data_IF_412137090289
#
_entry.id   IF_412137090289
#
_cell.length_a   1.000
_cell.length_b   1.000
_cell.length_c   1.000
_cell.angle_alpha   90.00
_cell.angle_beta   90.00
_cell.angle_gamma   90.00
#
_symmetry.space_group_name_H-M   'P 1'
#
loop_
_entity.id
_entity.type
_entity.pdbx_description
1 polymer ?
#
# COMPACT_ATOMS: atom_id res chain seq x y z
N UNK A 1 -12.47 -39.17 -14.33
CA UNK A 1 -11.67 -39.52 -13.24
C UNK A 1 -10.44 -38.99 -13.27
N UNK A 2 -9.51 -39.14 -14.64
CA UNK A 2 -8.21 -38.80 -15.50
C UNK A 2 -8.27 -37.14 -15.65
N UNK A 3 -9.30 -36.95 -15.99
CA UNK A 3 -9.40 -35.09 -16.06
C UNK A 3 -9.27 -34.48 -14.69
N UNK A 4 -10.12 -35.12 -13.88
CA UNK A 4 -10.30 -34.49 -12.43
C UNK A 4 -8.95 -34.86 -11.68
N UNK A 5 -8.23 -35.98 -11.87
CA UNK A 5 -7.27 -35.72 -11.70
C UNK A 5 -5.70 -34.77 -11.95
N UNK A 6 -5.57 -34.29 -13.46
CA UNK A 6 -5.15 -33.29 -13.91
C UNK A 6 -5.54 -32.44 -13.10
N UNK A 7 -6.35 -31.53 -13.14
CA UNK A 7 -6.79 -30.53 -13.18
C UNK A 7 -6.74 -30.62 -11.38
N UNK A 8 -6.47 -30.88 -10.24
CA UNK A 8 -6.31 -31.37 -9.21
C UNK A 8 -4.18 -30.81 -9.21
N UNK A 9 -3.54 -31.76 -10.28
CA UNK A 9 -2.50 -31.37 -10.22
C UNK A 9 -2.09 -30.46 -10.77
N UNK A 10 -2.66 -29.44 -11.69
CA UNK A 10 -2.36 -27.86 -12.13
C UNK A 10 -2.32 -27.28 -11.03
N UNK A 11 -3.69 -27.51 -10.50
CA UNK A 11 -3.98 -26.26 -9.11
C UNK A 11 -3.21 -26.51 -8.17
N UNK A 12 -2.68 -27.71 -7.65
CA UNK A 12 -1.50 -27.89 -6.57
C UNK A 12 -0.43 -27.02 -7.03
N UNK A 13 0.07 -27.03 -8.30
CA UNK A 13 1.23 -26.79 -8.79
C UNK A 13 1.30 -25.04 -9.10
N UNK A 14 -0.08 -24.36 -9.23
CA UNK A 14 -0.18 -22.86 -9.40
C UNK A 14 -0.45 -22.50 -7.72
N UNK A 15 -0.62 -23.41 -6.60
CA UNK A 15 -0.72 -22.90 -5.20
C UNK A 15 0.78 -22.65 -5.11
N UNK A 16 1.73 -23.95 -5.31
CA UNK A 16 3.04 -24.03 -4.88
C UNK A 16 4.67 -22.61 -5.50
N UNK A 17 3.74 -22.36 -7.10
CA UNK A 17 4.29 -20.88 -7.64
C UNK A 17 3.75 -20.22 -6.50
N UNK A 18 2.77 -19.99 -6.55
CA UNK A 18 2.44 -18.27 -5.80
C UNK A 18 2.76 -18.50 -4.21
N UNK A 19 3.11 -19.57 -3.57
CA UNK A 19 3.89 -19.49 -2.63
C UNK A 19 5.18 -19.64 -3.05
N UNK A 20 6.06 -19.76 -3.67
CA UNK A 20 7.33 -19.52 -3.68
C UNK A 20 7.34 -18.05 -3.92
N UNK A 21 6.83 -17.22 -4.74
CA UNK A 21 6.66 -15.90 -5.43
C UNK A 21 6.76 -15.47 -3.84
N UNK A 22 5.26 -15.31 -3.04
CA UNK A 22 5.09 -14.99 -1.80
C UNK A 22 5.86 -14.82 -0.85
N UNK A 23 7.20 -16.10 -0.75
CA UNK A 23 8.14 -16.16 0.22
C UNK A 23 9.56 -15.69 -0.55
N UNK A 24 9.52 -15.17 -1.55
CA UNK A 24 10.78 -14.54 -2.42
C UNK A 24 10.48 -13.12 -2.11
N UNK A 25 9.08 -12.86 -2.13
CA UNK A 25 8.72 -11.21 -2.15
C UNK A 25 8.77 -11.06 -0.45
N UNK A 26 8.49 -11.80 0.22
CA UNK A 26 9.16 -11.48 1.78
C UNK A 26 10.28 -11.39 2.36
N UNK A 27 11.33 -12.45 1.72
CA UNK A 27 12.69 -12.40 1.65
C UNK A 27 13.08 -11.05 1.34
N UNK A 28 12.75 -10.66 0.17
CA UNK A 28 13.05 -9.42 -0.87
C UNK A 28 13.07 -8.03 0.35
N UNK A 29 11.60 -7.89 0.58
CA UNK A 29 11.13 -7.16 1.74
C UNK A 29 11.82 -6.78 3.13
N UNK A 30 12.19 -7.81 3.66
CA UNK A 30 12.99 -8.27 4.95
C UNK A 30 14.97 -7.63 4.74
N UNK A 31 15.19 -7.90 3.42
CA UNK A 31 16.14 -7.55 2.94
C UNK A 31 16.59 -5.60 2.49
N UNK A 32 15.57 -5.50 1.86
CA UNK A 32 15.17 -4.11 1.53
C UNK A 32 15.78 -2.85 2.35
N UNK A 33 16.12 -2.06 1.63
CA UNK A 33 16.58 -1.17 2.66
C UNK A 33 16.04 0.59 1.94
N UNK A 34 16.10 1.18 2.89
CA UNK A 34 15.57 2.89 2.42
C UNK A 34 16.67 3.28 0.89
N UNK A 35 18.09 3.08 1.55
CA UNK A 35 18.86 3.14 0.46
C UNK A 35 19.05 2.37 -0.83
N UNK A 36 18.51 1.37 -0.65
CA UNK A 36 18.53 0.50 -1.74
C UNK A 36 17.13 0.73 -2.77
N UNK A 37 16.13 1.27 -2.10
CA UNK A 37 14.58 2.31 -2.65
C UNK A 37 15.43 3.58 -3.23
N UNK A 38 16.20 4.02 -3.05
CA UNK A 38 16.69 5.17 -3.38
C UNK A 38 17.40 4.73 -5.05
N UNK A 39 18.27 3.71 -4.84
CA UNK A 39 19.02 3.82 -6.30
C UNK A 39 18.25 3.84 -7.58
N UNK A 40 17.06 3.69 -7.52
CA UNK A 40 16.27 3.30 -9.02
C UNK A 40 15.45 4.67 -8.86
N UNK A 41 15.75 6.15 -7.90
CA UNK A 41 15.20 6.82 -8.15
C UNK A 41 15.73 8.37 -8.80
N UNK A 42 15.22 9.19 -9.65
CA UNK A 42 15.92 10.46 -9.92
C UNK A 42 16.36 11.13 -8.18
N UNK A 43 17.04 12.06 -9.51
CA UNK A 43 17.40 13.04 -8.06
C UNK A 43 16.26 13.76 -7.56
N UNK A 44 15.20 14.23 -8.05
CA UNK A 44 14.09 14.86 -7.83
C UNK A 44 13.15 14.06 -6.94
N UNK A 45 12.79 12.64 -7.46
CA UNK A 45 12.57 11.64 -6.90
C UNK A 45 13.04 11.38 -4.75
N UNK A 46 14.43 11.39 -4.92
CA UNK A 46 15.27 11.23 -4.04
C UNK A 46 14.93 12.06 -2.88
N UNK A 47 15.11 13.46 -3.65
CA UNK A 47 14.88 14.49 -2.58
C UNK A 47 13.45 15.06 -1.91
N UNK A 48 12.47 14.13 -2.94
CA UNK A 48 10.79 14.55 -2.15
C UNK A 48 10.62 13.12 -1.15
N UNK A 49 11.58 11.99 -1.40
CA UNK A 49 11.43 10.71 -0.73
C UNK A 49 11.97 11.35 1.01
N UNK A 50 13.22 11.68 0.68
CA UNK A 50 14.34 12.74 1.95
C UNK A 50 13.68 13.38 2.69
N UNK A 51 13.06 14.10 2.03
CA UNK A 51 11.76 15.02 3.08
C UNK A 51 10.45 14.67 3.51
N UNK A 52 10.13 13.70 3.16
CA UNK A 52 8.94 13.14 3.34
C UNK A 52 9.34 11.95 4.27
N UNK A 53 10.41 11.00 4.48
CA UNK A 53 10.96 10.55 5.24
C UNK A 53 11.21 11.20 6.06
N UNK A 54 11.85 12.42 6.98
CA UNK A 54 12.47 13.20 7.71
C UNK A 54 10.79 13.67 8.10
N UNK A 55 10.41 14.29 7.23
CA UNK A 55 8.64 14.61 8.05
C UNK A 55 8.20 13.78 8.62
N UNK A 56 8.18 11.69 8.51
CA UNK A 56 7.57 11.42 8.73
C UNK A 56 8.34 10.58 10.22
N UNK A 57 9.58 10.71 10.07
CA UNK A 57 10.48 10.44 10.95
C UNK A 57 10.92 8.76 10.60
N UNK A 58 10.43 8.44 9.65
CA UNK A 58 10.94 7.11 8.53
C UNK A 58 12.08 6.58 9.13
N UNK A 59 12.61 5.47 9.24
CA UNK A 59 14.06 4.85 8.88
C UNK A 59 13.53 3.37 8.54
N UNK A 60 14.62 2.44 8.25
CA UNK A 60 14.62 0.97 7.78
C UNK A 60 13.67 0.18 8.80
N UNK A 61 14.00 0.74 9.95
CA UNK A 61 13.18 -0.16 10.92
C UNK A 61 11.86 0.29 11.28
N UNK A 62 11.20 1.34 11.15
CA UNK A 62 9.98 2.05 11.35
C UNK A 62 9.43 2.43 9.92
N UNK A 63 10.03 1.93 8.71
CA UNK A 63 9.03 2.37 7.76
C UNK A 63 8.09 1.38 6.91
N UNK A 64 6.87 1.96 7.24
CA UNK A 64 5.45 0.90 7.51
C UNK A 64 5.68 0.26 5.64
N UNK A 65 4.99 -1.24 6.38
CA UNK A 65 4.67 -2.26 4.91
C UNK A 65 3.69 -1.78 4.13
N UNK A 66 2.96 -0.58 4.32
CA UNK A 66 1.95 -0.09 3.54
C UNK A 66 1.75 0.51 3.00
N UNK A 67 3.28 1.24 2.75
CA UNK A 67 4.48 1.80 1.87
C UNK A 67 4.91 1.06 0.25
N UNK A 68 4.98 -0.22 0.88
CA UNK A 68 5.72 -1.30 0.20
C UNK A 68 4.68 -2.22 -0.50
N UNK A 69 3.75 -1.99 -1.16
CA UNK A 69 2.33 -2.35 -1.42
C UNK A 69 2.36 -2.68 -3.20
N UNK A 70 2.33 -3.85 -3.57
CA UNK A 70 2.19 -4.02 -4.76
C UNK A 70 0.68 -4.15 -5.49
N UNK A 71 0.11 -3.55 -6.47
CA UNK A 71 -0.87 -3.59 -6.99
C UNK A 71 -0.78 -4.01 -8.53
N UNK A 72 -1.97 -4.51 -9.09
CA UNK A 72 -1.85 -5.08 -10.40
C UNK A 72 -1.75 -4.50 -11.46
N UNK A 73 -1.53 -3.30 -11.21
CA UNK A 73 -1.38 -2.21 -12.43
C UNK A 73 -0.29 -1.16 -11.78
N UNK A 74 0.53 -1.50 -10.58
CA UNK A 74 1.95 -0.66 -10.55
C UNK A 74 2.49 -0.94 -11.60
N UNK A 75 2.88 -1.58 -12.65
CA UNK A 75 3.25 -1.72 -13.34
C UNK A 75 3.89 -0.09 -14.17
N UNK A 76 2.43 0.10 -14.68
CA UNK A 76 2.28 1.29 -15.30
C UNK A 76 2.86 2.76 -14.49
N UNK A 77 3.21 2.70 -13.51
CA UNK A 77 3.82 3.69 -12.95
C UNK A 77 5.62 2.88 -12.25
N UNK A 78 6.30 3.74 -12.97
CA UNK A 78 8.02 3.91 -12.90
C UNK A 78 8.52 4.23 -11.46
N UNK A 79 7.85 5.83 -10.82
CA UNK A 79 8.43 5.85 -9.84
C UNK A 79 8.27 4.79 -8.35
N UNK A 80 9.09 4.20 -7.95
CA UNK A 80 9.07 3.27 -6.82
C UNK A 80 7.64 3.22 -5.45
N UNK A 81 7.23 2.47 -5.92
CA UNK A 81 6.01 2.04 -4.92
C UNK A 81 6.44 2.95 -3.15
N UNK A 82 7.17 2.96 -2.83
CA UNK A 82 7.55 3.52 -1.45
C UNK A 82 7.58 5.43 -1.52
N UNK A 83 7.95 5.98 -3.07
CA UNK A 83 7.58 7.18 -2.61
C UNK A 83 6.36 7.69 -2.97
N UNK A 84 5.47 7.19 -3.97
CA UNK A 84 4.44 7.43 -4.43
C UNK A 84 3.45 6.78 -2.77
N UNK A 85 3.27 6.03 -2.51
CA UNK A 85 2.33 5.67 -1.93
C UNK A 85 2.56 6.29 -0.39
N UNK A 86 3.67 6.60 -0.33
CA UNK A 86 4.13 7.97 1.12
C UNK A 86 3.26 9.03 0.85
N UNK A 87 3.76 9.02 -0.64
CA UNK A 87 3.34 11.11 -0.95
C UNK A 87 1.75 10.84 -0.98
N UNK A 88 1.22 9.84 -1.32
CA UNK A 88 -0.85 9.65 -1.39
C UNK A 88 -0.97 10.02 0.59
N UNK A 89 -0.06 8.75 1.30
CA UNK A 89 -0.18 9.55 2.58
C UNK A 89 -0.14 10.95 3.23
N UNK A 90 0.97 10.88 3.10
CA UNK A 90 1.19 12.68 3.15
C UNK A 90 0.36 13.75 2.77
N UNK A 91 0.05 13.44 1.71
CA UNK A 91 -0.60 14.50 0.96
C UNK A 91 -2.38 15.23 1.29
N UNK A 92 -2.78 13.03 1.17
CA UNK A 92 -4.55 12.91 1.09
C UNK A 92 -4.86 12.08 2.52
N UNK A 93 -3.91 11.69 3.49
CA UNK A 93 -4.28 10.88 4.77
C UNK A 93 -4.29 11.85 6.08
N UNK A 94 -2.75 11.91 5.92
CA UNK A 94 -1.91 12.44 7.17
C UNK A 94 -2.73 13.52 7.83
N UNK A 95 -2.85 13.63 9.43
CA UNK A 95 -3.41 14.82 9.91
C UNK A 95 -4.79 15.13 9.46
N UNK A 96 -5.52 14.78 8.27
CA UNK A 96 -6.67 14.96 8.05
C UNK A 96 -7.92 14.36 8.83
N UNK A 97 -8.58 15.58 8.97
CA UNK A 97 -9.85 15.82 9.87
C UNK A 97 -11.07 16.20 9.32
N UNK A 98 -12.47 15.63 10.12
CA UNK A 98 -13.43 16.44 9.61
C UNK A 98 -13.29 17.93 9.24
N UNK A 99 -13.69 18.78 8.32
CA UNK A 99 -14.54 18.03 7.01
C UNK A 99 -13.77 17.36 5.89
N UNK A 100 -12.30 17.57 6.17
CA UNK A 100 -11.46 17.41 5.16
C UNK A 100 -11.01 15.67 5.12
N UNK A 101 -11.83 15.06 6.15
CA UNK A 101 -11.49 13.16 5.90
C UNK A 101 -12.02 12.77 5.03
N UNK A 102 -12.36 13.50 3.48
CA UNK A 102 -12.80 12.83 2.46
C UNK A 102 -11.61 12.87 0.94
N UNK A 103 -11.40 11.63 0.40
CA UNK A 103 -10.59 11.64 -0.86
C UNK A 103 -11.23 11.67 -1.71
N UNK A 104 -11.43 12.22 -3.25
CA UNK A 104 -11.65 12.03 -4.09
C UNK A 104 -10.36 11.38 -5.03
N UNK A 105 -10.33 10.23 -5.21
CA UNK A 105 -9.39 9.22 -6.08
C UNK A 105 -9.18 10.20 -7.34
N UNK A 106 -9.91 10.49 -8.17
CA UNK A 106 -9.63 11.12 -9.46
C UNK A 106 -8.57 12.23 -9.22
N UNK A 107 -8.73 13.26 -7.96
CA UNK A 107 -8.18 13.86 -8.08
C UNK A 107 -6.72 13.80 -7.53
N UNK A 108 -6.75 12.83 -7.19
CA UNK A 108 -5.21 12.10 -6.71
C UNK A 108 -4.28 11.96 -8.01
N UNK A 109 -5.06 11.05 -9.10
CA UNK A 109 -5.08 10.95 -10.23
C UNK A 109 -4.37 12.02 -10.72
N UNK A 110 -5.13 13.16 -10.71
CA UNK A 110 -5.07 14.76 -11.72
C UNK A 110 -3.63 15.32 -11.22
N UNK A 111 -3.42 15.40 -9.85
CA UNK A 111 -2.13 15.69 -9.02
C UNK A 111 -0.96 14.89 -9.43
N UNK A 112 -1.26 13.60 -9.64
CA UNK A 112 0.08 12.74 -10.12
C UNK A 112 0.36 13.11 -11.47
N UNK A 113 -0.77 13.02 -12.65
CA UNK A 113 -0.29 13.53 -13.66
C UNK A 113 0.27 14.49 -13.44
N UNK A 114 0.03 16.07 -12.51
CA UNK A 114 1.49 17.13 -12.82
C UNK A 114 2.66 16.76 -12.06
N UNK A 115 2.59 16.41 -11.39
CA UNK A 115 3.85 15.49 -10.44
C UNK A 115 4.71 15.25 -11.85
N UNK A 116 3.93 14.36 -12.37
CA UNK A 116 4.69 13.98 -13.40
C UNK A 116 5.37 14.67 -14.87
N UNK A 117 4.39 15.98 -14.87
CA UNK A 117 4.27 17.09 -16.21
C UNK A 117 5.44 17.45 -15.68
N UNK A 118 6.22 18.01 -13.96
CA UNK A 118 7.44 18.53 -13.53
C UNK A 118 8.37 17.55 -13.67
N UNK A 119 8.44 16.29 -14.05
CA UNK A 119 9.64 15.68 -13.71
C UNK A 119 9.94 14.71 -12.35
N UNK A 120 8.21 15.21 -11.32
CA UNK A 120 8.82 14.48 -10.04
C UNK A 120 8.16 13.10 -10.12
N UNK A 121 7.45 12.48 -11.11
CA UNK A 121 7.25 11.28 -11.29
C UNK A 121 7.33 10.37 -12.00
N UNK A 122 7.86 9.18 -12.46
CA UNK A 122 7.80 8.61 -13.67
C UNK A 122 6.45 7.89 -13.62
N UNK A 123 5.89 7.99 -15.16
CA UNK A 123 4.84 6.94 -16.00
C UNK A 123 5.49 5.85 -17.01
N UNK A 124 5.20 4.44 -17.25
CA UNK A 124 5.48 4.11 -18.57
C UNK A 124 4.45 4.02 -19.35
N UNK A 125 3.25 4.40 -18.74
CA UNK A 125 1.91 4.82 -19.43
C UNK A 125 1.68 6.16 -20.52
N UNK A 126 0.76 6.01 -21.42
CA UNK A 126 0.77 7.52 -22.00
C UNK A 126 -0.48 8.32 -21.45
N UNK A 127 -0.90 9.27 -21.30
CA UNK A 127 -1.58 10.15 -20.89
C UNK A 127 -3.48 9.49 -20.86
N UNK A 128 -3.80 8.80 -20.09
CA UNK A 128 -5.65 8.37 -20.38
C UNK A 128 -5.84 6.97 -20.26
N UNK A 129 -4.27 6.02 -20.35
CA UNK A 129 -4.69 5.17 -20.16
C UNK A 129 -5.33 4.00 -18.43
N UNK A 130 -6.09 3.56 -18.54
CA UNK A 130 -6.83 3.15 -17.81
C UNK A 130 -6.55 2.03 -16.82
N UNK A 131 -5.13 1.81 -16.97
CA UNK A 131 -4.65 1.33 -15.46
C UNK A 131 -4.23 2.16 -14.85
N UNK A 132 -3.31 3.42 -14.63
CA UNK A 132 -3.01 3.89 -13.91
C UNK A 132 -4.23 4.54 -12.74
N UNK A 133 -5.25 4.86 -12.94
CA UNK A 133 -6.18 5.34 -12.42
C UNK A 133 -6.56 3.93 -11.25
N UNK A 134 -6.51 2.52 -11.96
CA UNK A 134 -6.74 1.61 -11.51
C UNK A 134 -5.28 1.48 -10.23
N UNK A 135 -4.11 1.05 -10.77
CA UNK A 135 -3.26 0.90 -9.65
C UNK A 135 -3.15 1.99 -8.80
N UNK A 136 -3.98 3.29 -8.46
CA UNK A 136 -4.11 4.11 -7.57
C UNK A 136 -5.42 3.96 -6.47
N UNK A 137 -6.56 3.53 -7.56
CA UNK A 137 -7.26 2.60 -6.40
C UNK A 137 -7.55 1.11 -5.89
N UNK A 138 -6.84 0.65 -6.38
CA UNK A 138 -6.49 -0.69 -5.71
C UNK A 138 -5.52 -0.63 -4.47
N UNK A 139 -5.01 0.65 -4.88
CA UNK A 139 -4.31 0.82 -3.34
C UNK A 139 -4.68 1.61 -2.14
N UNK A 140 -5.96 2.31 -2.67
CA UNK A 140 -6.59 2.54 -1.37
C UNK A 140 -7.36 1.38 -0.80
N UNK A 141 -7.91 0.41 -1.95
CA UNK A 141 -8.59 -0.62 -1.41
C UNK A 141 -7.89 -1.31 -0.34
N UNK A 142 -6.17 -1.80 -0.74
CA UNK A 142 -5.66 -1.73 0.52
C UNK A 142 -5.67 -1.77 1.90
N UNK A 143 -5.48 0.00 1.46
CA UNK A 143 -5.47 0.55 3.23
C UNK A 143 -6.94 0.69 3.50
N UNK A 144 -7.86 -0.08 2.81
CA UNK A 144 -9.18 -0.07 3.32
C UNK A 144 -9.19 -1.42 4.15
N UNK A 145 -8.41 -2.26 3.75
CA UNK A 145 -8.32 -3.78 4.48
C UNK A 145 -7.82 -3.39 5.64
N UNK A 146 -6.58 -2.42 6.46
CA UNK A 146 -6.39 -1.64 7.78
C UNK A 146 -7.42 -0.71 8.55
N UNK A 147 -8.83 -0.82 7.93
CA UNK A 147 -9.40 -0.19 7.98
C UNK A 147 -8.50 1.71 8.24
N UNK A 148 -7.76 2.05 7.58
CA UNK A 148 -7.05 3.63 7.61
C UNK A 148 -8.12 4.33 6.57
N UNK A 149 -8.61 3.83 5.42
CA UNK A 149 -10.18 4.29 4.21
C UNK A 149 -11.19 3.98 4.32
N UNK A 150 -12.24 4.15 3.89
CA UNK A 150 -13.66 3.08 3.83
C UNK A 150 -13.84 3.74 2.50
N UNK A 151 -15.15 3.16 1.32
CA UNK A 151 -15.28 3.64 0.38
C UNK A 151 -16.79 4.23 0.60
N UNK A 152 -16.84 5.69 0.50
CA UNK A 152 -18.53 5.98 0.71
C UNK A 152 -19.28 5.43 -0.46
N UNK A 153 -18.81 5.24 -1.55
CA UNK A 153 -19.78 4.90 -2.54
C UNK A 153 -20.08 3.10 -2.95
N UNK A 154 -21.20 2.63 -3.21
CA UNK A 154 -21.54 1.33 -3.83
C UNK A 154 -21.09 1.13 -5.04
N UNK A 155 -20.93 1.86 -5.98
CA UNK A 155 -20.37 1.63 -7.50
C UNK A 155 -19.15 2.05 -8.18
N UNK A 156 -18.95 3.11 -7.22
CA UNK A 156 -17.61 3.89 -7.69
C UNK A 156 -15.98 3.89 -7.29
N UNK A 157 -15.77 3.47 -6.30
CA UNK A 157 -14.47 3.17 -5.02
C UNK A 157 -13.78 4.92 -5.66
N UNK A 158 -14.47 6.05 -6.14
CA UNK A 158 -13.75 6.62 -6.14
C UNK A 158 -13.74 8.12 -5.24
N UNK A 159 -14.82 7.47 -4.24
CA UNK A 159 -14.53 8.95 -2.66
C UNK A 159 -14.14 7.81 -2.03
N UNK A 160 -13.12 8.22 -0.94
CA UNK A 160 -12.85 7.34 0.34
C UNK A 160 -13.17 8.50 1.26
N UNK A 161 -13.87 8.03 2.38
CA UNK A 161 -13.30 8.38 3.91
C UNK A 161 -11.72 8.07 4.51
N UNK A 162 -11.53 8.68 4.82
CA UNK A 162 -10.63 8.72 5.89
C UNK A 162 -11.17 8.55 7.43
N UNK A 163 -10.81 7.32 8.05
CA UNK A 163 -10.67 6.69 9.08
C UNK A 163 -9.77 6.37 10.31
N UNK A 164 -8.58 6.82 9.64
CA UNK A 164 -8.03 6.85 10.72
C UNK A 164 -6.18 7.68 9.62
N UNK A 165 -5.71 8.80 10.20
CA UNK A 165 -5.03 9.37 9.63
C UNK A 165 -3.30 10.09 9.87
N UNK A 166 -3.40 8.55 10.86
CA UNK A 166 -2.05 8.78 11.65
C UNK A 166 -1.91 7.17 11.26
N UNK A 167 -0.52 6.92 11.42
CA UNK A 167 0.40 5.71 11.24
C UNK A 167 0.82 5.25 12.76
N UNK A 168 0.43 4.24 13.05
CA UNK A 168 0.93 3.53 14.51
C UNK A 168 2.05 3.50 14.74
N UNK A 169 2.72 3.95 16.15
CA UNK A 169 4.37 3.75 16.36
C UNK A 169 4.55 2.97 16.44
N UNK A 170 5.15 1.64 15.33
CA UNK A 170 5.47 0.86 15.50
C UNK A 170 7.42 0.42 15.07
N UNK A 171 7.53 -0.30 15.66
CA UNK A 171 9.18 -0.62 15.30
C UNK A 171 9.52 -1.79 15.08
N UNK A 172 9.76 -2.78 13.64
CA UNK A 172 9.88 -4.03 13.60
C UNK A 172 9.66 -4.15 11.88
N UNK A 173 10.88 -4.17 10.84
CA UNK A 173 11.19 -4.34 9.69
C UNK A 173 10.04 -5.58 9.35
N UNK A 174 10.05 -6.74 9.63
CA UNK A 174 9.42 -7.50 9.74
C UNK A 174 8.08 -7.64 9.91
N UNK A 175 7.36 -7.48 10.84
CA UNK A 175 6.05 -7.04 10.86
C UNK A 175 5.15 -6.29 9.31
N UNK A 176 6.18 -5.13 9.13
CA UNK A 176 6.23 -4.20 8.20
C UNK A 176 6.08 -5.09 6.67
N UNK A 177 6.86 -6.28 6.71
CA UNK A 177 6.94 -7.04 5.23
C UNK A 177 5.90 -7.59 5.32
N UNK A 178 5.88 -8.48 6.23
CA UNK A 178 4.82 -9.00 6.85
C UNK A 178 3.00 -8.82 6.15
N UNK A 179 2.84 -7.21 6.45
CA UNK A 179 1.72 -6.70 6.21
C UNK A 179 2.10 -5.92 5.02
N UNK A 180 2.66 -5.97 4.15
CA UNK A 180 3.48 -5.54 2.58
C UNK A 180 2.85 -6.80 1.82
N UNK A 181 3.30 -7.85 2.33
CA UNK A 181 3.02 -9.04 1.84
C UNK A 181 1.43 -9.49 1.52
N UNK A 182 1.00 -9.40 2.98
CA UNK A 182 -0.57 -9.83 3.09
C UNK A 182 -1.48 -8.76 2.33
N UNK A 183 -1.16 -7.07 2.50
CA UNK A 183 -1.93 -6.18 1.31
C UNK A 183 -1.60 -6.55 0.07
N UNK A 184 -0.16 -6.96 -0.05
CA UNK A 184 -0.36 -7.07 -1.90
C UNK A 184 -0.83 -8.70 -2.40
N UNK A 185 -0.98 -9.47 -1.91
CA UNK A 185 -1.42 -11.22 -2.23
C UNK A 185 -2.87 -10.98 -1.83
N UNK A 186 -3.59 -9.75 -0.95
CA UNK A 186 -4.67 -10.83 -0.17
C UNK A 186 -6.28 -10.69 -1.71
N UNK A 187 -6.07 -9.79 -2.73
CA UNK A 187 -7.02 -10.39 -3.80
C UNK A 187 -6.57 -10.36 -4.61
N UNK A 188 -5.30 -11.65 -4.79
CA UNK A 188 -5.03 -12.48 -5.98
C UNK A 188 -5.63 -13.94 -6.02
N UNK A 189 -5.33 -14.36 -6.86
CA UNK A 189 -6.28 -15.43 -7.31
C UNK A 189 -5.50 -16.77 -6.23
N UNK A 190 -6.49 -17.64 -5.46
CA UNK A 190 -6.02 -18.56 -4.52
C UNK A 190 -5.21 -17.79 -3.05
N UNK A 191 -5.35 -16.42 -2.92
CA UNK A 191 -5.33 -15.89 -1.68
C UNK A 191 -5.47 -16.72 -0.51
N UNK A 192 -6.34 -17.35 -0.41
CA UNK A 192 -7.05 -18.04 0.84
C UNK A 192 -5.95 -19.12 1.20
N UNK A 193 -5.30 -19.99 -0.11
CA UNK A 193 -4.25 -21.08 -0.02
C UNK A 193 -3.31 -20.70 0.02
N UNK A 194 -2.60 -19.81 -0.22
CA UNK A 194 -1.11 -18.71 -0.02
C UNK A 194 -0.93 -18.24 1.10
N UNK A 195 -1.57 -17.52 1.74
CA UNK A 195 -1.59 -16.43 2.27
C UNK A 195 -1.20 -17.15 3.98
N UNK A 196 -0.08 -17.18 4.81
CA UNK A 196 0.04 -17.73 5.67
C UNK A 196 -0.75 -17.20 7.00
N UNK A 197 -0.95 -18.17 7.94
CA UNK A 197 -1.41 -17.25 9.19
C UNK A 197 -0.52 -16.39 9.86
N UNK A 198 0.65 -16.63 9.69
CA UNK A 198 1.43 -15.70 10.58
C UNK A 198 1.07 -14.01 9.49
N UNK A 199 1.10 -13.91 8.13
CA UNK A 199 0.88 -12.78 7.68
C UNK A 199 -0.52 -12.16 7.57
N UNK A 200 -1.68 -13.19 7.75
CA UNK A 200 -3.01 -12.58 8.36
C UNK A 200 -3.10 -12.08 9.91
N UNK A 201 -2.53 -12.59 10.55
CA UNK A 201 -2.10 -12.31 12.28
C UNK A 201 -1.32 -10.76 11.93
N UNK A 202 -0.31 -10.57 11.47
CA UNK A 202 0.69 -9.73 11.34
C UNK A 202 -0.70 -8.18 10.56
N UNK A 203 -1.27 -8.54 9.66
CA UNK A 203 -2.00 -7.61 9.21
C UNK A 203 -3.18 -7.48 10.22
N UNK A 204 -3.97 -8.19 10.93
CA UNK A 204 -5.22 -7.98 11.72
C UNK A 204 -4.28 -7.12 13.68
N UNK A 205 -2.89 -7.18 13.45
CA UNK A 205 -2.67 -6.63 14.66
C UNK A 205 -2.14 -5.28 14.51
N UNK A 206 -2.06 -4.96 13.21
CA UNK A 206 -1.57 -3.95 11.93
C UNK A 206 -2.89 -2.63 12.31
N UNK A 207 -4.12 -3.76 11.89
CA UNK A 207 -5.31 -2.80 11.69
C UNK A 207 -5.83 -2.45 13.28
N UNK A 208 -5.66 -3.19 14.28
CA UNK A 208 -5.99 -2.69 15.54
C UNK A 208 -4.93 -1.80 15.86
N UNK A 209 -3.83 -1.68 15.70
CA UNK A 209 -2.98 -0.46 15.72
C UNK A 209 -3.70 0.96 15.61
N UNK A 210 -4.20 0.47 14.04
CA UNK A 210 -4.30 1.75 13.26
C UNK A 210 -5.38 2.40 14.13
N UNK A 211 -6.61 1.19 15.01
CA UNK A 211 -8.19 1.74 15.68
C UNK A 211 -7.91 2.17 16.87
N UNK A 212 -6.93 1.16 17.92
CA UNK A 212 -6.64 2.01 18.81
C UNK A 212 -6.27 3.25 19.14
N UNK A 213 -5.37 3.61 18.27
CA UNK A 213 -4.70 5.20 18.54
C UNK A 213 -6.11 6.29 17.74
N UNK A 214 -6.67 5.97 17.57
CA UNK A 214 -7.92 6.45 16.82
C UNK A 214 -9.28 6.98 17.97
N UNK A 215 -9.02 5.65 18.93
CA UNK A 215 -10.22 5.88 20.12
C UNK A 215 -9.58 6.66 21.66
N UNK A 216 -7.91 6.97 21.31
CA UNK A 216 -7.52 7.30 22.58
C UNK A 216 -7.78 8.51 22.95
N UNK A 217 -8.23 9.47 21.75
CA UNK A 217 -7.82 10.99 21.02
C UNK A 217 -9.36 11.36 21.02
N UNK A 218 -10.69 10.32 20.88
CA UNK A 218 -11.87 10.92 21.55
C UNK A 218 -12.65 11.27 22.19
N UNK A 219 -11.59 11.17 23.18
CA UNK A 219 -11.75 11.73 24.81
C UNK A 219 -11.25 12.70 25.36
N UNK A 220 -9.99 13.34 24.85
CA UNK A 220 -9.87 14.47 25.12
C UNK A 220 -10.19 15.59 23.71
N UNK A 221 -11.39 15.86 24.38
CA UNK A 221 -12.01 17.09 24.32
C UNK A 221 -11.50 18.23 25.28
N UNK A 222 -11.16 19.45 25.22
CA UNK A 222 -10.67 20.15 26.59
C UNK A 222 -12.34 21.00 26.41
N UNK A 223 -12.07 21.44 27.29
CA UNK A 223 -13.50 22.08 27.56
C UNK A 223 -12.52 23.83 28.14
#
# INVERSE_FOLDING_TARGET
>A
MLEQSIQAYAYEEQIALQKDRLQQRLSYLNTLTLEDIKLDMTEKEKALFETLLSKHKLYDQSFPGLFSVSTSHSFVIQTPPQLWQLWIYDTYIHGKTAPQDKIWVPQVKDIFYTMHKKGMFRLTCTFGDPHFPSAIQEYFERLGLLGMVRSLGRHTAKCQQILANQLPAHTGKELHSSVACYLSWKHEAFAEAVLTEELREAAAAYKEMMQGECLTRSTQEPE
#
